data_IF_518591929254
#
_entry.id   IF_518591929254
#
_cell.length_a   1.000
_cell.length_b   1.000
_cell.length_c   1.000
_cell.angle_alpha   90.00
_cell.angle_beta   90.00
_cell.angle_gamma   90.00
#
_symmetry.space_group_name_H-M   'P 1'
#
loop_
_entity.id
_entity.type
_entity.pdbx_description
1 polymer ?
#
# COMPACT_ATOMS: atom_id res chain seq x y z
N UNK A 1 -7.91 -3.80 4.77
CA UNK A 1 -7.59 -4.87 5.66
C UNK A 1 -6.37 -5.09 6.33
N UNK A 2 -6.03 -5.70 6.88
CA UNK A 2 -4.89 -6.04 7.48
C UNK A 2 -4.07 -7.60 7.23
N UNK A 3 -2.68 -7.43 7.27
CA UNK A 3 -2.03 -8.66 6.88
C UNK A 3 -2.46 -9.58 8.24
N UNK A 4 -2.75 -10.69 7.35
CA UNK A 4 -2.82 -12.05 8.60
C UNK A 4 -1.93 -12.82 8.63
N UNK A 5 -1.56 -13.54 9.36
CA UNK A 5 -0.13 -15.03 9.48
C UNK A 5 -0.79 -15.78 8.50
N UNK A 6 -1.84 -15.88 7.87
CA UNK A 6 -2.60 -17.10 7.27
C UNK A 6 -1.96 -16.66 5.58
N UNK A 7 -2.04 -15.09 5.17
CA UNK A 7 -1.92 -14.38 3.95
C UNK A 7 -0.53 -13.84 4.04
N UNK A 8 0.20 -13.98 4.85
CA UNK A 8 2.10 -13.90 5.39
C UNK A 8 2.60 -14.86 5.14
N UNK A 9 1.96 -16.47 5.35
CA UNK A 9 2.86 -17.13 5.03
C UNK A 9 2.44 -17.72 3.36
N UNK A 10 1.05 -17.34 3.14
CA UNK A 10 1.41 -18.08 1.71
C UNK A 10 2.12 -17.23 0.82
N UNK A 11 2.17 -15.62 1.13
CA UNK A 11 3.07 -14.94 0.42
C UNK A 11 4.45 -15.23 0.58
N UNK A 12 5.03 -16.13 2.08
CA UNK A 12 6.28 -16.46 2.05
C UNK A 12 5.97 -17.82 0.85
N UNK A 13 5.82 -18.53 0.80
CA UNK A 13 5.66 -19.44 0.11
C UNK A 13 5.40 -19.21 -1.38
N UNK A 14 4.78 -18.67 -1.98
CA UNK A 14 5.03 -18.00 -3.15
C UNK A 14 6.11 -16.98 -3.32
N UNK A 15 7.24 -17.21 -2.75
CA UNK A 15 8.62 -16.14 -2.98
C UNK A 15 8.23 -14.97 -2.78
N UNK A 16 6.96 -14.15 -2.50
CA UNK A 16 6.33 -12.89 -2.46
C UNK A 16 7.17 -11.44 -1.47
N UNK A 17 7.46 -12.35 -0.67
CA UNK A 17 7.97 -11.41 0.69
C UNK A 17 9.66 -11.68 -0.11
N UNK A 18 10.30 -11.99 0.07
CA UNK A 18 11.62 -11.69 -0.86
C UNK A 18 11.34 -10.91 -2.06
N UNK A 19 10.43 -11.10 -2.96
CA UNK A 19 10.20 -10.07 -4.16
C UNK A 19 9.81 -8.96 -3.99
N UNK A 20 9.39 -8.76 -2.53
CA UNK A 20 9.10 -7.71 -2.17
C UNK A 20 10.85 -6.67 -1.35
N UNK A 21 11.72 -7.62 -0.51
CA UNK A 21 12.46 -7.16 0.13
C UNK A 21 13.44 -6.94 -1.47
N UNK A 22 13.41 -7.35 -1.81
CA UNK A 22 14.64 -7.00 -3.62
C UNK A 22 13.99 -6.43 -4.35
N UNK A 23 12.79 -5.65 -4.18
CA UNK A 23 12.60 -4.08 -4.84
C UNK A 23 11.96 -3.37 -3.72
N UNK A 24 11.64 -3.15 -2.54
CA UNK A 24 11.60 -2.53 -1.39
C UNK A 24 11.00 -0.75 -1.84
N UNK A 25 12.50 -0.29 -2.92
CA UNK A 25 12.15 1.12 -2.58
C UNK A 25 11.38 1.52 -3.69
N UNK A 26 11.27 0.23 -4.44
CA UNK A 26 10.24 0.72 -5.94
C UNK A 26 8.79 0.19 -5.41
N UNK A 27 8.14 -0.46 -4.11
CA UNK A 27 7.01 -0.66 -3.76
C UNK A 27 6.68 0.46 -2.64
N UNK A 28 8.30 0.93 -2.13
CA UNK A 28 8.21 2.91 -1.21
C UNK A 28 7.47 3.38 -1.95
N UNK A 29 7.87 3.35 -3.35
CA UNK A 29 7.24 4.95 -4.02
C UNK A 29 5.89 4.60 -4.15
N UNK A 30 5.86 3.37 -4.80
CA UNK A 30 4.40 2.84 -4.86
C UNK A 30 3.18 3.08 -3.86
N UNK A 31 3.46 3.02 -3.12
CA UNK A 31 3.07 3.44 -1.84
C UNK A 31 2.74 4.47 -1.25
N UNK A 32 3.63 5.90 -1.28
CA UNK A 32 4.01 7.17 -0.98
C UNK A 32 2.69 7.71 -2.21
N UNK A 33 3.22 7.35 -3.02
CA UNK A 33 2.01 7.73 -4.83
C UNK A 33 0.52 7.29 -4.04
N UNK A 34 0.06 5.91 -3.41
CA UNK A 34 -1.19 5.36 -3.16
C UNK A 34 -1.81 6.29 -2.24
N UNK A 35 -1.09 6.70 -0.99
CA UNK A 35 -0.71 7.33 0.35
C UNK A 35 -1.33 8.19 0.08
N UNK A 36 -1.03 9.36 -0.41
CA UNK A 36 -1.18 10.88 -1.14
C UNK A 36 -1.93 10.89 -1.87
N UNK A 37 -2.61 9.67 -2.69
CA UNK A 37 -3.79 9.97 -3.86
C UNK A 37 -4.97 9.75 -2.63
N UNK A 38 -4.74 8.47 -1.58
CA UNK A 38 -5.91 8.90 -0.27
C UNK A 38 -5.77 10.08 0.41
N UNK A 39 -5.06 10.70 0.58
CA UNK A 39 -5.21 12.20 1.55
C UNK A 39 -5.48 12.71 0.73
N UNK A 40 -5.18 13.06 -0.14
CA UNK A 40 -5.91 14.21 -1.11
C UNK A 40 -7.92 13.41 -1.26
N UNK A 41 -7.85 12.74 -1.35
CA UNK A 41 -9.04 12.28 -1.21
C UNK A 41 -9.83 12.06 -0.52
N UNK A 42 -9.34 12.31 0.81
CA UNK A 42 -10.34 12.53 2.08
C UNK A 42 -9.72 14.14 2.80
N UNK A 43 -9.14 14.69 1.70
CA UNK A 43 -8.44 16.65 1.95
C UNK A 43 -9.80 16.77 1.93
N UNK A 44 -9.82 17.24 3.42
CA UNK A 44 -11.61 18.76 3.27
C UNK A 44 -12.28 17.67 4.08
N UNK A 45 -12.62 16.13 4.66
CA UNK A 45 -13.31 15.95 5.24
C UNK A 45 -12.35 15.07 6.67
N UNK A 46 -13.15 15.71 7.78
CA UNK A 46 -11.98 15.21 9.10
C UNK A 46 -12.17 14.04 9.82
N UNK A 47 -11.20 13.36 8.50
CA UNK A 47 -11.39 11.80 8.62
C UNK A 47 -9.30 11.73 8.17
N UNK A 48 -9.21 10.82 8.80
CA UNK A 48 -7.84 10.23 9.19
C UNK A 48 -7.59 9.19 8.14
N UNK A 49 -6.55 9.42 7.18
CA UNK A 49 -5.98 8.07 6.21
C UNK A 49 -5.59 7.26 6.77
N UNK A 50 -6.52 6.03 6.45
CA UNK A 50 -6.99 4.86 6.94
C UNK A 50 -5.80 3.77 6.30
N UNK A 51 -5.30 2.73 6.77
CA UNK A 51 -4.84 1.99 6.07
C UNK A 51 -5.16 1.00 4.84
N UNK A 52 -6.54 1.20 5.07
CA UNK A 52 -7.42 0.27 4.36
C UNK A 52 -7.81 1.13 3.17
N UNK A 53 -7.64 2.27 3.42
CA UNK A 53 -8.23 3.17 1.98
C UNK A 53 -7.11 3.54 1.21
N UNK A 54 -5.74 3.20 1.72
CA UNK A 54 -4.17 3.36 1.40
C UNK A 54 -4.27 1.96 0.55
N UNK A 55 -4.36 1.00 1.28
CA UNK A 55 -4.59 -0.66 0.20
C UNK A 55 -5.81 -0.62 -1.00
N UNK A 56 -6.97 -0.43 -0.90
CA UNK A 56 -7.40 -0.12 -1.92
C UNK A 56 -6.64 0.51 -2.81
N UNK A 57 -6.09 1.78 -2.95
CA UNK A 57 -5.46 2.68 -4.03
C UNK A 57 -3.81 2.02 -4.28
N UNK A 58 -3.33 1.22 -3.45
CA UNK A 58 -2.49 0.76 -3.84
C UNK A 58 -2.20 -0.77 -4.33
N UNK A 59 -3.79 -1.74 -4.13
CA UNK A 59 -4.18 -3.07 -5.15
C UNK A 59 -4.41 -2.19 -6.50
N UNK A 60 -5.26 -1.04 -6.66
CA UNK A 60 -5.05 -0.46 -8.20
C UNK A 60 -4.05 -0.17 -8.77
N UNK A 61 -2.71 0.63 -8.03
CA UNK A 61 -1.74 0.94 -8.84
C UNK A 61 -0.86 -0.34 -9.23
N UNK A 62 -1.04 -1.29 -7.94
CA UNK A 62 0.15 -2.71 -8.30
C UNK A 62 -0.74 -3.41 -9.66
N UNK A 63 -1.80 -3.17 -10.14
CA UNK A 63 -2.44 -3.83 -10.92
C UNK A 63 -2.08 -3.42 -12.45
N UNK A 64 -1.46 -1.99 -12.54
CA UNK A 64 -1.39 -0.78 -13.58
C UNK A 64 0.29 -1.68 -13.57
N UNK A 65 1.05 -1.65 -12.36
CA UNK A 65 2.35 -1.75 -12.51
C UNK A 65 2.71 -3.39 -13.53
N UNK A 66 3.72 -3.34 -14.72
CA UNK A 66 4.10 -4.53 -15.32
C UNK A 66 4.70 -5.21 -14.08
N UNK A 67 5.54 -4.88 -13.18
CA UNK A 67 6.64 -5.72 -12.20
C UNK A 67 5.74 -6.66 -11.06
N UNK A 68 4.78 -6.52 -10.82
CA UNK A 68 4.24 -7.34 -10.17
C UNK A 68 3.06 -8.52 -10.65
N UNK A 69 2.49 -7.62 -11.59
CA UNK A 69 2.02 -8.94 -13.06
C UNK A 69 2.97 -10.32 -13.40
N UNK A 70 4.24 -9.64 -14.04
CA UNK A 70 5.55 -10.12 -14.34
C UNK A 70 5.68 -11.51 -13.69
N UNK A 71 5.82 -10.52 -12.31
CA UNK A 71 6.05 -11.86 -11.33
C UNK A 71 5.14 -12.93 -11.65
N UNK A 72 3.86 -12.72 -11.18
CA UNK A 72 2.70 -13.13 -10.71
C UNK A 72 2.86 -14.82 -12.11
N UNK A 73 3.02 -13.93 -13.28
CA UNK A 73 2.61 -14.55 -14.56
C UNK A 73 3.85 -15.60 -14.43
N UNK A 74 5.51 -15.53 -14.22
CA UNK A 74 6.21 -16.29 -14.28
C UNK A 74 6.74 -17.24 -13.27
N UNK A 75 5.61 -16.88 -12.14
CA UNK A 75 5.45 -18.21 -11.13
C UNK A 75 3.94 -18.89 -11.09
N UNK A 76 3.17 -18.49 -12.76
CA UNK A 76 1.88 -19.48 -12.91
C UNK A 76 1.10 -19.13 -11.22
N UNK A 77 0.77 -18.10 -10.31
CA UNK A 77 0.05 -17.29 -9.62
C UNK A 77 -1.00 -16.35 -10.00
N UNK A 78 -2.33 -17.19 -10.12
CA UNK A 78 -2.84 -17.13 -11.00
C UNK A 78 -4.46 -16.26 -10.43
N UNK A 79 -4.40 -16.45 -9.04
CA UNK A 79 -5.10 -16.14 -8.48
C UNK A 79 -5.49 -14.49 -7.82
N UNK A 80 -6.55 -13.68 -8.55
CA UNK A 80 -6.66 -12.23 -8.07
C UNK A 80 -6.17 -11.68 -6.51
N UNK A 81 -6.31 -13.04 -5.35
CA UNK A 81 -6.22 -12.57 -3.79
C UNK A 81 -4.46 -12.23 -3.86
N UNK A 82 -3.65 -11.86 -4.95
CA UNK A 82 -2.09 -12.04 -4.50
C UNK A 82 -2.20 -11.03 -4.79
N UNK A 83 -2.93 -9.43 -5.27
CA UNK A 83 -2.82 -8.33 -5.20
C UNK A 83 -3.21 -7.27 -3.75
N UNK A 84 -4.05 -8.34 -3.06
CA UNK A 84 -5.00 -7.99 -1.91
C UNK A 84 -4.13 -7.75 -1.07
N UNK A 85 -3.09 -9.44 -1.26
CA UNK A 85 -2.65 -10.12 -0.28
C UNK A 85 -1.10 -9.44 -0.59
N UNK A 86 -0.54 -8.86 -1.25
CA UNK A 86 0.82 -8.23 -1.46
C UNK A 86 0.31 -6.56 -0.78
N UNK A 87 -0.38 -5.75 -1.06
CA UNK A 87 -1.21 -4.37 -0.40
C UNK A 87 -1.01 -4.67 0.39
N UNK A 88 -1.45 -5.62 1.51
CA UNK A 88 -1.48 -5.62 3.05
C UNK A 88 0.31 -6.05 3.16
N UNK A 89 0.84 -6.71 2.31
CA UNK A 89 2.18 -6.80 2.81
C UNK A 89 3.09 -5.63 2.59
N UNK A 90 3.00 -4.44 1.19
CA UNK A 90 3.75 -3.52 1.67
C UNK A 90 3.10 -2.68 2.95
N UNK A 91 2.16 -2.57 2.73
CA UNK A 91 1.70 -1.32 4.04
C UNK A 91 1.91 -2.07 4.87
N UNK A 92 1.58 -3.30 5.31
CA UNK A 92 2.36 -3.89 7.06
C UNK A 92 3.52 -3.36 7.38
N UNK A 93 4.77 -3.68 6.37
CA UNK A 93 6.18 -2.75 6.18
C UNK A 93 6.55 -1.86 6.17
N UNK A 94 5.62 -1.20 5.60
CA UNK A 94 6.11 0.38 5.64
C UNK A 94 5.40 1.44 6.08
N UNK A 95 4.24 1.15 6.70
CA UNK A 95 3.20 1.93 7.35
C UNK A 95 3.80 2.94 8.09
N UNK A 96 4.45 2.59 9.13
CA UNK A 96 5.18 3.74 10.08
C UNK A 96 6.07 3.97 9.48
N UNK A 97 6.87 4.42 7.97
CA UNK A 97 7.56 4.98 7.67
C UNK A 97 6.50 6.51 6.53
N UNK A 98 5.38 5.50 5.71
CA UNK A 98 4.81 6.06 5.60
C UNK A 98 3.61 7.27 5.80
N UNK A 99 3.73 6.79 7.39
CA UNK A 99 2.76 7.30 8.76
C UNK A 99 3.75 8.70 9.04
N UNK A 100 5.08 8.77 8.82
CA UNK A 100 6.27 9.35 9.30
C UNK A 100 6.36 10.47 8.69
N UNK A 101 6.41 10.22 7.51
CA UNK A 101 6.65 11.19 6.39
C UNK A 101 5.55 12.38 5.87
N UNK A 102 4.47 11.39 7.13
CA UNK A 102 3.31 13.08 7.12
C UNK A 102 3.76 14.61 7.25
N UNK A 103 4.00 15.92 7.05
CA UNK A 103 3.68 16.89 7.73
C UNK A 103 2.64 16.88 8.53
N UNK A 104 2.98 17.58 9.84
CA UNK A 104 1.50 17.58 10.50
C UNK A 104 0.39 18.36 10.04
N UNK A 105 -0.53 17.92 9.91
CA UNK A 105 -1.86 18.95 9.85
C UNK A 105 -1.80 20.31 9.89
N UNK A 106 -1.19 20.77 9.08
CA UNK A 106 -1.74 22.49 9.17
C UNK A 106 -3.00 22.85 9.75
N UNK A 107 -3.40 22.77 10.65
CA UNK A 107 -4.60 23.23 11.39
C UNK A 107 -5.05 24.35 10.68
N UNK A 108 -6.29 24.33 9.98
CA UNK A 108 -7.01 25.53 9.68
C UNK A 108 -7.59 26.30 10.79
N UNK A 109 -6.23 27.14 11.73
CA UNK A 109 -6.53 28.17 12.53
C UNK A 109 -6.71 29.49 11.87
N UNK A 110 -7.73 30.03 12.01
CA UNK A 110 -8.21 31.53 11.16
C UNK A 110 -8.88 31.80 9.90
N UNK A 111 -9.91 31.28 10.12
CA UNK A 111 -10.87 32.16 8.65
C UNK A 111 -12.36 32.00 9.50
N UNK A 112 -12.26 32.97 11.12
CA UNK A 112 -13.83 33.58 11.63
C UNK A 112 -13.07 35.40 11.36
N UNK A 113 -13.25 36.26 10.66
CA UNK A 113 -13.88 37.55 11.31
C UNK A 113 -14.98 37.63 11.19
#
# INVERSE_FOLDING_TARGET
MALTAAHEQRLKDAGLVKFFEDNRAAYRALAVNAFDYTRRYVEGEDLPVRVDDVAAALELALRVSNRFEAYLASHRLTQQYWFSYFADLILDRLWSELAADLPPRRSRRGATR
#
